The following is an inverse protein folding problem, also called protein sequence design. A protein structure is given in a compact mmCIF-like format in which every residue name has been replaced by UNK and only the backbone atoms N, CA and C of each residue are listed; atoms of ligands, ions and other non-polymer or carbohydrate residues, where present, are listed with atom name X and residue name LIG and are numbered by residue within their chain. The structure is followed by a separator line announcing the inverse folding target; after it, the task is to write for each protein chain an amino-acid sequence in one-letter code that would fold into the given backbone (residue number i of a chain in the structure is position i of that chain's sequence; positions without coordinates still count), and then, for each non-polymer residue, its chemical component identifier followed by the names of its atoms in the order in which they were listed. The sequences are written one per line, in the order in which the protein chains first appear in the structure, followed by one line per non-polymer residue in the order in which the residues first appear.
data_IF_639705141725
#
_entry.id   IF_639705141725
#
_cell.length_a   1.000
_cell.length_b   1.000
_cell.length_c   1.000
_cell.angle_alpha   90.00
_cell.angle_beta   90.00
_cell.angle_gamma   90.00
#
_symmetry.space_group_name_H-M   'P 1'
#
loop_
_entity.id
_entity.type
_entity.pdbx_description
1 polymer ?
#
# COMPACT_ATOMS: atom_id res chain seq x y z
N UNK A 1 -9.08 -53.95 5.09
CA UNK A 1 -10.24 -52.32 5.28
C UNK A 1 -9.52 -51.10 5.16
N UNK A 2 -9.74 -50.88 3.31
CA UNK A 2 -9.34 -49.65 2.63
C UNK A 2 -10.12 -48.61 2.96
N UNK A 3 -9.14 -47.36 3.19
CA UNK A 3 -9.56 -46.30 3.37
C UNK A 3 -9.53 -45.54 1.88
N UNK A 4 -10.58 -45.58 0.88
CA UNK A 4 -10.20 -45.05 -0.37
C UNK A 4 -10.32 -43.39 0.45
N UNK A 5 -9.48 -42.55 0.12
CA UNK A 5 -9.43 -41.34 0.31
C UNK A 5 -9.85 -41.09 -1.09
N UNK A 6 -10.89 -39.70 -0.91
CA UNK A 6 -11.71 -38.92 -1.37
C UNK A 6 -10.56 -37.87 -2.21
N UNK A 7 -10.59 -38.25 -3.83
CA UNK A 7 -10.44 -37.09 -4.46
C UNK A 7 -10.62 -35.85 -3.77
N UNK A 8 -9.77 -34.97 -2.87
CA UNK A 8 -10.19 -33.58 -2.67
C UNK A 8 -11.07 -32.61 -4.12
N UNK A 9 -12.04 -32.22 -3.48
CA UNK A 9 -12.99 -30.95 -4.45
C UNK A 9 -12.02 -30.01 -4.78
N UNK A 10 -11.80 -29.46 -5.90
CA UNK A 10 -11.23 -28.31 -6.51
C UNK A 10 -11.38 -27.52 -5.42
N UNK A 11 -10.18 -26.09 -4.74
CA UNK A 11 -10.65 -25.05 -4.28
C UNK A 11 -12.00 -24.46 -4.75
N UNK A 12 -12.90 -23.74 -4.31
CA UNK A 12 -13.50 -23.01 -5.20
C UNK A 12 -12.49 -22.09 -5.42
N UNK A 13 -12.71 -21.20 -7.04
CA UNK A 13 -11.77 -20.46 -8.09
C UNK A 13 -12.39 -18.86 -6.52
N UNK A 14 -11.70 -18.22 -6.38
CA UNK A 14 -12.56 -17.31 -5.76
C UNK A 14 -12.31 -15.97 -6.65
N UNK A 15 -13.39 -15.56 -6.94
CA UNK A 15 -13.76 -14.91 -8.28
C UNK A 15 -13.66 -13.59 -7.40
N UNK A 16 -13.08 -12.36 -7.93
CA UNK A 16 -12.69 -11.03 -7.01
C UNK A 16 -14.23 -10.46 -8.41
N UNK A 17 -14.18 -9.48 -7.66
CA UNK A 17 -15.40 -8.85 -8.78
C UNK A 17 -14.50 -7.87 -10.07
N UNK A 18 -14.70 -7.94 -10.93
CA UNK A 18 -14.31 -7.23 -12.55
C UNK A 18 -15.14 -6.09 -13.01
N UNK A 19 -16.24 -6.09 -12.45
CA UNK A 19 -17.65 -4.69 -12.95
C UNK A 19 -16.36 -3.33 -12.55
N UNK A 20 -16.18 -2.60 -13.52
CA UNK A 20 -15.79 -1.19 -13.07
C UNK A 20 -16.95 -0.25 -13.02
N UNK A 21 -18.42 -0.67 -13.09
CA UNK A 21 -19.60 0.15 -13.51
C UNK A 21 -20.19 0.80 -12.07
N UNK A 22 -20.51 2.09 -11.91
CA UNK A 22 -20.58 2.95 -10.97
C UNK A 22 -18.96 3.16 -9.87
N UNK A 23 -18.19 2.59 -9.95
CA UNK A 23 -16.96 2.65 -8.89
C UNK A 23 -16.06 4.83 -9.93
N UNK A 24 -15.93 5.09 -8.89
CA UNK A 24 -14.58 6.37 -8.94
C UNK A 24 -14.23 6.84 -10.00
N UNK A 25 -13.70 6.92 -10.71
CA UNK A 25 -12.52 6.54 -12.43
C UNK A 25 -11.27 6.95 -11.06
N UNK A 26 -10.35 6.29 -11.29
CA UNK A 26 -9.22 6.47 -10.61
C UNK A 26 -8.20 7.96 -10.98
N UNK A 27 -7.82 8.17 -10.09
CA UNK A 27 -7.20 9.38 -9.78
C UNK A 27 -5.74 9.32 -10.96
N UNK A 28 -4.60 10.31 -10.75
CA UNK A 28 -3.51 10.61 -11.02
C UNK A 28 -2.80 10.78 -9.37
N UNK A 29 -1.85 9.71 -9.21
CA UNK A 29 -0.90 9.73 -7.87
C UNK A 29 -0.50 11.57 -7.72
N UNK A 30 -0.64 11.43 -6.41
CA UNK A 30 -0.46 12.64 -5.82
C UNK A 30 1.11 13.03 -5.19
N UNK A 31 1.49 13.97 -5.12
CA UNK A 31 2.92 13.57 -3.96
C UNK A 31 2.51 14.42 -3.09
N UNK A 32 2.41 13.81 -1.81
CA UNK A 32 2.34 14.09 -0.68
C UNK A 32 3.52 14.12 0.20
N UNK A 33 3.29 15.88 0.57
CA UNK A 33 4.81 15.97 1.41
C UNK A 33 4.67 16.26 3.15
N UNK A 34 4.66 15.33 3.72
CA UNK A 34 4.69 14.97 5.23
C UNK A 34 5.97 15.61 6.20
N UNK A 35 5.42 16.28 6.89
CA UNK A 35 6.01 16.64 8.01
C UNK A 35 6.35 15.87 9.09
N UNK A 36 7.26 15.94 10.54
CA UNK A 36 7.36 15.35 11.49
C UNK A 36 6.21 15.38 12.23
N UNK A 37 5.29 14.11 13.11
CA UNK A 37 4.35 14.41 13.20
C UNK A 37 3.10 14.39 12.65
N UNK A 38 2.89 14.51 11.39
CA UNK A 38 1.90 14.29 10.52
C UNK A 38 0.79 12.78 10.84
N UNK A 39 -0.32 13.39 10.53
CA UNK A 39 -1.33 12.03 10.10
C UNK A 39 -1.75 11.90 8.88
N UNK A 40 -1.21 10.85 8.50
CA UNK A 40 -1.61 10.48 6.67
C UNK A 40 -3.05 9.18 6.80
N UNK A 41 -4.36 9.48 6.01
CA UNK A 41 -5.12 8.98 6.00
C UNK A 41 -4.93 7.99 4.54
N UNK A 42 -5.23 6.85 4.55
CA UNK A 42 -4.67 5.95 3.47
C UNK A 42 -6.18 5.03 3.12
N UNK A 43 -6.71 5.39 2.52
CA UNK A 43 -8.43 4.55 1.75
C UNK A 43 -7.83 3.02 0.72
N UNK A 44 -8.09 1.99 1.51
CA UNK A 44 -7.97 0.84 -0.26
C UNK A 44 -9.25 1.10 -0.61
N UNK A 45 -9.67 0.80 -1.83
CA UNK A 45 -10.66 0.75 -2.09
C UNK A 45 -11.10 0.26 -3.87
N UNK A 46 -11.61 0.38 -4.37
CA UNK A 46 -12.27 0.02 -6.00
C UNK A 46 -11.87 1.05 -6.29
N UNK A 47 -11.61 1.06 -7.82
CA UNK A 47 -11.83 2.25 -8.88
C UNK A 47 -11.86 2.00 -10.10
N UNK A 48 -12.51 2.86 -10.98
CA UNK A 48 -12.21 2.28 -12.28
C UNK A 48 -11.36 2.70 -13.03
N UNK A 49 -10.20 2.19 -13.72
CA UNK A 49 -9.02 2.50 -14.56
C UNK A 49 -9.42 2.43 -15.89
N UNK A 50 -9.26 3.57 -16.97
CA UNK A 50 -8.98 3.41 -17.96
C UNK A 50 -7.78 3.22 -18.47
N UNK A 51 -7.43 1.84 -19.14
CA UNK A 51 -6.48 1.44 -19.86
C UNK A 51 -6.72 1.70 -21.88
N UNK A 52 -6.36 2.36 -22.19
CA UNK A 52 -6.66 2.80 -24.10
C UNK A 52 -7.99 3.01 -23.90
N UNK A 53 -8.50 1.58 -24.86
CA UNK A 53 -9.83 1.87 -25.21
C UNK A 53 -10.89 1.18 -23.85
N UNK A 54 -10.35 0.38 -22.74
CA UNK A 54 -10.91 -0.68 -22.37
C UNK A 54 -10.95 0.36 -20.57
N UNK A 55 -12.24 -0.10 -20.05
CA UNK A 55 -12.02 0.84 -18.53
C UNK A 55 -12.46 -0.93 -17.41
N UNK A 56 -11.27 -1.02 -16.81
CA UNK A 56 -11.24 -2.13 -15.91
C UNK A 56 -11.58 -2.01 -14.35
N UNK A 57 -11.96 -2.74 -13.35
CA UNK A 57 -11.53 -2.38 -12.51
C UNK A 57 -10.49 -2.46 -11.87
N UNK A 58 -10.18 -1.82 -10.67
CA UNK A 58 -9.11 -1.93 -9.79
C UNK A 58 -8.83 -1.71 -8.57
N UNK A 59 -8.21 -1.56 -7.67
CA UNK A 59 -7.82 -0.94 -6.20
C UNK A 59 -6.70 -0.07 -6.53
N UNK A 60 -6.93 1.05 -5.58
CA UNK A 60 -6.32 1.80 -5.12
C UNK A 60 -6.05 2.44 -4.05
N UNK A 61 -4.61 2.72 -3.98
CA UNK A 61 -4.80 3.95 -2.74
C UNK A 61 -5.31 5.36 -2.94
N UNK A 62 -6.10 5.60 -1.64
CA UNK A 62 -6.67 7.11 -2.18
C UNK A 62 -7.33 7.46 -3.43
N UNK A 63 -7.68 6.34 -4.32
CA UNK A 63 -8.48 6.61 -5.33
C UNK A 63 -7.51 6.49 -6.58
N UNK A 64 -6.09 6.36 -6.42
CA UNK A 64 -5.13 6.88 -7.26
C UNK A 64 -3.94 5.48 -7.57
N UNK A 65 -3.79 5.12 -8.84
CA UNK A 65 -3.10 3.85 -9.20
C UNK A 65 -1.96 5.01 -10.33
N UNK A 66 -0.69 4.38 -9.64
CA UNK A 66 0.31 3.57 -8.43
C UNK A 66 -0.94 5.00 -7.24
N UNK A 67 -0.75 4.91 -5.46
CA UNK A 67 -1.50 5.53 -4.59
C UNK A 67 0.05 6.10 -4.64
N UNK A 68 -0.23 7.86 -3.88
CA UNK A 68 0.11 8.80 -3.65
C UNK A 68 1.51 8.45 -3.10
N UNK A 69 2.76 9.10 -4.01
CA UNK A 69 3.99 9.54 -3.40
C UNK A 69 4.16 9.78 -2.12
N UNK A 70 4.43 9.20 -1.39
CA UNK A 70 4.91 9.82 0.09
C UNK A 70 6.57 10.53 0.02
N UNK A 71 6.47 11.54 0.02
CA UNK A 71 7.85 12.46 0.61
C UNK A 71 8.10 13.34 1.82
N UNK A 72 8.57 12.49 2.76
CA UNK A 72 9.27 12.77 4.12
C UNK A 72 11.02 12.90 4.39
N UNK A 73 11.00 13.75 5.26
CA UNK A 73 12.57 13.92 6.04
C UNK A 73 13.01 12.39 6.60
N UNK A 74 14.14 12.31 6.48
CA UNK A 74 15.30 11.84 7.35
C UNK A 74 14.66 11.68 9.00
N UNK A 75 14.56 10.93 9.72
CA UNK A 75 14.54 11.51 10.97
C UNK A 75 13.08 11.66 12.00
N UNK A 76 11.70 11.94 10.78
CA UNK A 76 11.03 12.01 10.71
C UNK A 76 10.14 10.49 11.08
N UNK A 77 9.03 11.19 11.84
CA UNK A 77 7.98 10.13 12.09
C UNK A 77 6.80 10.38 11.84
N UNK A 78 5.96 9.61 11.27
CA UNK A 78 4.47 10.06 10.45
C UNK A 78 3.25 8.55 11.28
N UNK A 79 2.15 9.46 11.97
CA UNK A 79 1.35 8.34 11.90
C UNK A 79 0.27 7.57 10.25
N UNK A 80 0.11 6.70 10.15
CA UNK A 80 -0.45 6.37 8.74
C UNK A 80 -1.69 5.53 8.99
N UNK A 81 -2.80 6.32 9.06
CA UNK A 81 -4.48 5.29 9.40
C UNK A 81 -4.78 5.11 7.73
N UNK A 82 -4.73 3.73 7.42
CA UNK A 82 -5.19 2.31 6.92
C UNK A 82 -6.63 2.29 7.05
N UNK A 83 -7.66 2.61 6.24
CA UNK A 83 -9.03 1.92 6.30
C UNK A 83 -9.24 0.83 4.72
N UNK A 84 -9.27 -0.32 5.29
CA UNK A 84 -9.68 -1.49 3.90
C UNK A 84 -11.06 -1.04 3.66
N UNK A 85 -11.44 -0.71 2.18
CA UNK A 85 -12.55 -0.94 1.34
C UNK A 85 -12.38 -2.02 0.50
N UNK A 86 -11.58 -2.42 0.13
CA UNK A 86 -10.89 -3.51 -0.54
C UNK A 86 -11.94 -5.03 -0.68
N UNK A 87 -11.01 -5.64 -1.37
CA UNK A 87 -11.86 -7.29 -1.46
C UNK A 87 -11.66 -8.22 -0.85
N UNK A 88 -10.75 -7.88 0.31
CA UNK A 88 -10.22 -8.95 0.94
C UNK A 88 -9.13 -8.11 2.10
N UNK A 89 -9.39 -8.94 3.43
CA UNK A 89 -8.39 -8.50 4.55
C UNK A 89 -6.87 -7.92 3.44
N UNK A 90 -6.26 -7.01 4.41
CA UNK A 90 -4.48 -6.79 3.73
C UNK A 90 -4.09 -6.14 5.01
N UNK A 91 -2.55 -5.78 4.79
CA UNK A 91 -1.85 -5.29 5.46
C UNK A 91 -1.57 -4.28 4.80
N UNK A 92 -0.29 -3.13 5.11
CA UNK A 92 0.72 -2.50 4.32
C UNK A 92 1.74 -2.61 4.70
N UNK A 93 3.02 -2.93 3.89
CA UNK A 93 4.18 -3.60 4.27
C UNK A 93 5.11 -2.05 3.55
N UNK A 94 5.73 -1.50 4.56
CA UNK A 94 6.39 -0.47 4.09
C UNK A 94 8.19 -0.71 3.50
N UNK A 95 7.93 -1.39 2.71
CA UNK A 95 9.56 -2.18 1.86
C UNK A 95 10.67 -1.53 2.04
N UNK A 96 11.05 -2.17 2.54
CA UNK A 96 13.27 -1.50 2.47
C UNK A 96 13.18 -0.51 4.16
N UNK A 97 11.75 -0.51 4.33
CA UNK A 97 12.55 0.70 5.20
C UNK A 97 12.63 -0.02 6.49
N UNK A 98 13.46 0.50 7.79
CA UNK A 98 14.10 -0.41 8.72
C UNK A 98 13.02 0.33 9.90
N UNK A 99 11.96 -0.30 9.88
CA UNK A 99 11.11 0.00 11.15
C UNK A 99 10.76 -0.51 12.31
N UNK A 100 10.02 -0.40 13.17
CA UNK A 100 9.56 -1.41 14.06
C UNK A 100 8.75 -2.34 13.84
N UNK A 101 8.66 -3.58 14.49
CA UNK A 101 8.25 -5.07 13.92
C UNK A 101 6.79 -5.13 13.88
N UNK A 102 6.43 -4.44 14.84
CA UNK A 102 4.60 -4.33 14.96
C UNK A 102 4.12 -3.50 14.01
N UNK A 103 5.02 -3.04 12.79
CA UNK A 103 4.48 -2.10 12.06
C UNK A 103 4.92 -2.51 10.44
N UNK A 104 6.04 -3.41 10.61
CA UNK A 104 6.43 -4.19 9.16
C UNK A 104 5.07 -4.58 8.25
N UNK A 105 3.92 -4.93 8.68
CA UNK A 105 2.88 -5.08 7.88
C UNK A 105 2.86 -6.54 7.38
N UNK A 106 3.59 -7.98 7.80
CA UNK A 106 3.60 -9.02 7.47
C UNK A 106 2.09 -10.00 8.19
N UNK A 107 1.73 -10.16 8.04
CA UNK A 107 -0.02 -10.62 8.13
C UNK A 107 0.62 -11.88 9.09
N UNK A 108 0.28 -11.78 9.89
CA UNK A 108 0.02 -12.83 11.12
C UNK A 108 1.34 -13.30 12.27
N UNK A 109 2.62 -12.46 11.59
CA UNK A 109 3.50 -12.17 11.74
C UNK A 109 3.90 -11.22 12.97
N UNK A 110 3.49 -9.72 12.40
CA UNK A 110 3.74 -8.98 12.80
C UNK A 110 2.36 -7.74 13.38
N UNK A 111 1.33 -8.58 12.93
CA UNK A 111 -0.03 -7.87 12.96
C UNK A 111 -1.28 -9.18 12.60
N UNK A 112 -2.28 -8.58 12.92
CA UNK A 112 -3.65 -8.88 12.37
C UNK A 112 -3.70 -8.36 11.07
N UNK A 113 -4.38 -9.36 9.98
CA UNK A 113 -4.72 -8.34 8.80
C UNK A 113 -5.65 -7.61 9.47
N UNK A 114 -6.12 -6.54 8.36
CA UNK A 114 -7.49 -5.14 8.20
C UNK A 114 -8.22 -6.27 7.57
N UNK A 115 -9.45 -6.45 8.13
CA UNK A 115 -10.69 -6.73 7.39
C UNK A 115 -11.37 -6.08 6.37
N UNK A 116 -11.45 -6.57 5.79
CA UNK A 116 -12.46 -5.75 5.12
C UNK A 116 -13.70 -4.65 5.79
N UNK A 117 -13.29 -3.39 5.59
CA UNK A 117 -14.58 -2.32 6.97
C UNK A 117 -13.62 -2.02 7.73
N UNK A 118 -12.27 -2.50 8.02
CA UNK A 118 -11.67 -2.07 9.04
C UNK A 118 -10.79 -1.16 9.00
N UNK A 119 -9.90 -1.25 10.37
CA UNK A 119 -8.56 0.16 10.15
C UNK A 119 -7.19 -0.66 11.14
N UNK A 120 -6.05 -0.12 10.55
CA UNK A 120 -4.79 -0.02 11.38
C UNK A 120 -4.27 1.23 11.28
N UNK A 121 -3.42 1.56 12.83
CA UNK A 121 -2.68 2.75 12.43
C UNK A 121 -1.31 2.08 12.72
N UNK A 122 -0.25 2.86 11.36
CA UNK A 122 0.70 2.64 11.73
C UNK A 122 1.43 3.46 11.94
N UNK A 123 2.69 3.77 13.05
CA UNK A 123 3.42 4.86 13.03
C UNK A 123 4.92 4.69 12.71
N UNK A 124 5.25 5.73 11.71
CA UNK A 124 5.98 5.13 10.51
C UNK A 124 7.63 5.90 10.86
N UNK A 125 8.94 5.49 11.18
CA UNK A 125 9.72 6.62 11.45
C UNK A 125 10.56 5.99 10.07
N UNK A 126 11.04 7.09 9.86
CA UNK A 126 12.28 7.72 8.30
C UNK A 126 13.86 7.59 9.15
N UNK A 127 14.33 6.68 9.55
CA UNK A 127 15.69 6.53 9.69
C UNK A 127 17.02 6.88 8.43
N UNK A 128 16.47 6.11 7.71
CA UNK A 128 17.40 6.19 6.17
C UNK A 128 17.11 6.86 5.03
N UNK A 129 17.75 7.69 4.97
CA UNK A 129 17.76 8.43 3.23
C UNK A 129 17.22 7.57 2.11
N UNK A 130 16.57 7.56 1.02
CA UNK A 130 16.40 6.59 0.06
C UNK A 130 15.19 7.07 -1.00
N UNK A 131 14.87 5.93 -1.65
CA UNK A 131 13.53 5.79 -2.38
C UNK A 131 13.21 4.00 -1.78
N UNK A 132 11.73 4.22 -1.51
CA UNK A 132 11.39 2.95 -0.54
C UNK A 132 9.77 3.36 -1.63
N UNK A 133 9.03 2.00 -1.13
CA UNK A 133 7.81 1.73 -1.42
C UNK A 133 7.13 1.06 -0.74
N UNK A 134 5.56 1.13 -0.94
CA UNK A 134 4.65 0.00 0.21
C UNK A 134 3.22 -0.41 -0.68
N UNK A 135 3.17 -1.62 -0.33
CA UNK A 135 2.33 -2.27 -0.83
C UNK A 135 1.71 -3.62 0.56
N UNK A 136 0.87 -4.45 -0.02
CA UNK A 136 0.26 -5.53 0.74
C UNK A 136 0.86 -6.20 0.62
N UNK A 137 0.78 -7.46 1.62
CA UNK A 137 1.42 -8.70 1.90
C UNK A 137 0.22 -9.87 2.22
N UNK A 138 -0.48 -9.38 1.20
CA UNK A 138 -1.62 -10.68 1.18
C UNK A 138 -2.12 -10.57 0.02
N UNK A 139 -2.12 -12.03 -0.48
CA UNK A 139 -2.63 -12.32 -1.75
C UNK A 139 -1.78 -10.88 -2.90
N UNK A 140 -0.41 -10.99 -3.11
CA UNK A 140 0.44 -10.18 -3.57
C UNK A 140 0.01 -9.80 -5.32
N UNK A 141 0.14 -11.87 -5.60
CA UNK A 141 -0.78 -11.83 -7.20
C UNK A 141 -1.57 -11.47 -7.25
N UNK A 142 -2.89 -11.33 -6.65
CA UNK A 142 -4.03 -10.12 -6.99
C UNK A 142 -4.00 -8.76 -6.71
N UNK A 143 -3.38 -8.67 -5.19
CA UNK A 143 -3.60 -6.91 -4.76
C UNK A 143 -2.48 -6.04 -5.26
N UNK A 144 -1.57 -6.60 -5.73
CA UNK A 144 -0.40 -5.58 -6.08
C UNK A 144 -0.49 -5.26 -7.91
N UNK A 145 -0.95 -6.29 -8.40
CA UNK A 145 -1.70 -6.42 -10.02
C UNK A 145 -2.33 -5.25 -10.16
N UNK A 146 -3.78 -5.63 -9.37
CA UNK A 146 -4.95 -4.80 -9.25
C UNK A 146 -4.67 -3.28 -8.78
N UNK A 147 -3.47 -2.39 -8.60
CA UNK A 147 -3.27 -1.48 -8.49
C UNK A 147 -2.15 -0.88 -6.69
N UNK A 148 -2.56 -1.86 -5.53
CA UNK A 148 -2.11 -1.60 -4.66
C UNK A 148 -0.42 -1.85 -4.30
N UNK A 149 0.09 -0.27 -5.03
CA UNK A 149 1.62 -0.05 -4.84
C UNK A 149 1.28 1.57 -4.95
N UNK A 150 2.49 2.19 -3.59
CA UNK A 150 2.95 3.23 -4.02
C UNK A 150 4.15 3.37 -3.55
N UNK A 151 5.10 4.79 -3.76
CA UNK A 151 6.17 5.40 -4.20
C UNK A 151 6.55 6.04 -2.68
N UNK A 152 7.35 6.23 -1.50
CA UNK A 152 7.86 6.11 -0.76
C UNK A 152 9.29 7.24 -0.72
N UNK A 153 9.92 8.53 -0.62
CA UNK A 153 11.11 9.24 -1.04
C UNK A 153 11.30 10.00 0.63
N UNK A 154 12.23 9.26 0.58
CA UNK A 154 12.93 10.17 2.31
C UNK A 154 14.39 10.64 1.51
N UNK A 155 14.05 12.04 2.04
CA UNK A 155 14.94 12.93 1.65
C UNK A 155 16.24 13.18 2.78
N UNK A 156 17.39 13.37 2.14
CA UNK A 156 18.30 13.40 3.27
C UNK A 156 18.05 14.50 4.57
N UNK A 157 18.71 14.67 5.38
CA UNK A 157 18.42 15.88 6.35
C UNK A 157 19.60 16.61 5.89
N UNK A 158 19.58 18.08 5.69
CA UNK A 158 20.70 19.09 4.98
C UNK A 158 21.38 19.08 6.30
N UNK A 159 23.12 18.42 4.89
CA UNK A 159 24.36 18.91 6.22
C UNK A 159 24.24 20.59 6.40
N UNK A 160 24.34 20.83 8.09
CA UNK A 160 24.19 22.48 7.72
C UNK A 160 25.84 23.03 7.41
N UNK A 161 25.31 23.44 6.60
CA UNK A 161 27.28 24.35 6.14
C UNK A 161 27.74 23.60 4.50
N UNK A 162 27.13 23.05 4.28
CA UNK A 162 26.88 22.24 2.87
C UNK A 162 25.80 22.94 2.05
N UNK A 163 26.33 23.84 0.70
CA UNK A 163 25.10 24.09 -0.34
C UNK A 163 24.35 22.65 -0.82
N UNK A 164 23.09 22.72 -1.46
CA UNK A 164 23.02 21.46 -1.84
C UNK A 164 23.28 21.49 -3.38
N UNK A 165 24.24 19.96 -3.51
CA UNK A 165 24.68 19.99 -5.21
C UNK A 165 23.15 19.35 -5.67
N UNK A 166 22.84 20.28 -6.29
CA UNK A 166 21.75 19.73 -7.57
C UNK A 166 22.37 18.45 -7.89
N UNK A 167 21.06 17.61 -7.57
CA UNK A 167 21.04 16.56 -8.06
C UNK A 167 20.28 16.67 -9.67
N UNK A 168 21.07 16.80 -10.49
CA UNK A 168 20.67 16.28 -12.27
C UNK A 168 20.47 14.82 -12.12
N UNK A 169 18.98 14.89 -12.46
CA UNK A 169 18.38 13.57 -12.89
C UNK A 169 18.68 13.35 -14.46
#
# INVERSE_FOLDING_TARGET
MDHHAQPGQPASAEFFPTDPTGLPEATRPALLELADGDDLHLQIGPVAKRLEDTTVRMLGYNGSIPGPTLKVRQGSEVIVHVTNHGDLETTVHWHGLRLENKYDGVPHETQTPIPVGGSFTYRIRFPDPGLYWYHPHIREDYTQEMGLYGNLLVLPTPVTGRPPTAMSF
#
